data_IF_130054992706
#
_entry.id   IF_130054992706
#
_cell.length_a   1.000
_cell.length_b   1.000
_cell.length_c   1.000
_cell.angle_alpha   90.00
_cell.angle_beta   90.00
_cell.angle_gamma   90.00
#
_symmetry.space_group_name_H-M   'P 1'
#
loop_
_entity.id
_entity.type
_entity.pdbx_description
1 polymer ?
#
# COMPACT_ATOMS: atom_id res chain seq x y z
N UNK A 1 12.57 -2.90 -3.85
CA UNK A 1 12.88 -1.55 -4.49
C UNK A 1 11.14 -0.93 -3.90
N UNK A 2 11.33 0.01 -3.37
CA UNK A 2 9.76 0.64 -3.13
C UNK A 2 10.13 2.29 -4.14
N UNK A 3 8.54 2.64 -4.74
CA UNK A 3 8.82 3.39 -4.90
C UNK A 3 9.00 4.77 -4.25
N UNK A 4 9.90 5.54 -4.68
CA UNK A 4 10.61 7.32 -4.18
C UNK A 4 9.68 8.17 -3.35
N UNK A 5 8.27 8.31 -4.22
CA UNK A 5 7.18 9.18 -3.89
C UNK A 5 7.11 8.99 -1.99
N UNK A 6 7.11 7.05 -2.12
CA UNK A 6 6.29 6.58 -0.76
C UNK A 6 7.91 7.10 0.50
N UNK A 7 8.85 7.16 -0.07
CA UNK A 7 9.85 6.99 0.73
C UNK A 7 10.28 8.34 1.27
N UNK A 8 10.15 9.84 0.40
CA UNK A 8 10.54 11.10 0.10
C UNK A 8 9.70 11.11 1.97
N UNK A 9 8.43 11.28 1.94
CA UNK A 9 7.54 11.50 3.00
C UNK A 9 7.91 11.53 4.32
N UNK A 10 8.18 9.85 4.38
CA UNK A 10 8.55 8.87 5.56
C UNK A 10 9.94 9.32 6.28
N UNK A 11 10.94 9.77 5.36
CA UNK A 11 12.13 10.10 5.86
C UNK A 11 12.94 11.16 5.22
N UNK A 12 11.88 12.18 5.01
CA UNK A 12 12.11 13.93 5.16
C UNK A 12 12.47 14.36 6.24
N UNK A 13 13.67 14.79 6.47
CA UNK A 13 13.88 15.81 7.74
C UNK A 13 14.19 16.96 7.22
N UNK A 14 13.38 17.78 8.43
CA UNK A 14 13.23 19.55 8.45
C UNK A 14 14.82 19.73 9.81
N UNK A 15 15.46 20.78 9.86
CA UNK A 15 16.65 21.21 10.63
C UNK A 15 16.42 21.01 12.10
N UNK A 16 15.25 21.27 12.59
CA UNK A 16 14.54 20.91 13.76
C UNK A 16 13.45 19.97 14.31
N UNK A 17 12.96 19.19 13.09
CA UNK A 17 11.53 18.12 13.25
C UNK A 17 12.54 17.31 12.49
N UNK A 18 12.31 16.16 13.58
CA UNK A 18 12.86 14.57 13.01
C UNK A 18 11.24 13.95 12.25
N UNK A 19 12.05 13.46 11.35
CA UNK A 19 11.43 12.24 10.22
C UNK A 19 9.75 11.62 11.09
N UNK A 20 9.10 11.75 10.27
CA UNK A 20 7.98 10.59 10.67
C UNK A 20 8.43 9.64 10.90
N UNK A 21 9.32 8.69 10.31
CA UNK A 21 9.75 7.41 10.92
C UNK A 21 10.60 7.70 12.02
N UNK A 22 11.55 8.84 12.06
CA UNK A 22 12.16 8.80 13.41
C UNK A 22 10.95 9.08 14.73
N UNK A 23 9.60 10.15 14.32
CA UNK A 23 9.00 10.48 15.45
C UNK A 23 8.06 8.55 16.08
N UNK A 24 8.06 7.38 14.68
CA UNK A 24 7.27 6.67 14.87
C UNK A 24 7.74 5.75 15.43
N UNK A 25 9.66 5.53 15.25
CA UNK A 25 9.98 4.90 16.03
C UNK A 25 10.28 5.12 17.68
N UNK A 26 10.37 6.69 17.89
CA UNK A 26 10.53 6.76 19.09
C UNK A 26 9.33 6.54 20.16
N UNK A 27 8.18 6.58 19.43
CA UNK A 27 6.96 6.34 20.07
C UNK A 27 6.56 5.42 20.66
N UNK A 28 7.00 3.98 19.33
CA UNK A 28 6.96 2.55 19.72
C UNK A 28 8.15 2.31 20.73
N UNK A 29 9.14 2.31 20.81
CA UNK A 29 10.32 2.68 21.75
C UNK A 29 9.70 2.66 23.48
N UNK A 30 9.07 4.02 23.69
CA UNK A 30 7.86 4.36 24.57
C UNK A 30 6.83 3.15 25.07
N UNK A 31 6.45 2.74 23.72
CA UNK A 31 5.45 1.67 24.24
C UNK A 31 5.96 0.75 24.49
N UNK A 32 6.93 0.08 24.15
CA UNK A 32 7.25 -1.40 24.32
C UNK A 32 8.24 -1.32 25.61
N UNK A 33 8.58 0.08 26.02
CA UNK A 33 9.26 -0.04 27.74
C UNK A 33 8.07 0.21 28.57
N UNK A 34 6.90 0.87 28.28
CA UNK A 34 6.17 1.21 29.26
C UNK A 34 5.24 -0.90 29.18
N UNK A 35 4.88 -1.00 28.22
CA UNK A 35 4.36 -2.63 28.46
C UNK A 35 4.90 -3.45 29.02
N UNK A 36 6.52 -3.52 28.93
CA UNK A 36 7.61 -4.12 29.54
C UNK A 36 7.37 -5.39 28.81
N UNK A 37 6.99 -6.93 29.85
CA UNK A 37 6.92 -7.92 29.20
C UNK A 37 5.69 -8.76 28.56
N UNK A 38 4.85 -7.69 28.71
CA UNK A 38 3.39 -8.29 28.20
C UNK A 38 3.82 -8.30 26.86
N UNK A 39 2.69 -9.24 26.47
CA UNK A 39 2.43 -9.50 24.90
C UNK A 39 1.73 -8.46 24.21
N UNK A 40 2.25 -7.87 23.39
CA UNK A 40 1.97 -6.35 22.35
C UNK A 40 1.65 -6.77 21.18
N UNK A 41 0.89 -6.58 20.55
CA UNK A 41 0.83 -6.09 18.83
C UNK A 41 0.74 -5.03 18.44
N UNK A 42 1.16 -4.98 17.62
CA UNK A 42 0.98 -3.85 16.53
C UNK A 42 0.39 -3.94 15.53
N UNK A 43 -0.69 -2.95 15.29
CA UNK A 43 -1.57 -2.96 13.89
C UNK A 43 -1.38 -1.59 13.63
N UNK A 44 -0.92 -1.07 11.96
CA UNK A 44 -0.77 -0.12 11.50
C UNK A 44 -1.70 -0.08 10.69
N UNK A 45 -2.41 1.10 10.19
CA UNK A 45 -3.42 1.41 9.38
C UNK A 45 -3.72 2.57 8.51
N UNK A 46 -3.98 2.88 7.36
CA UNK A 46 -3.89 3.98 6.10
C UNK A 46 -4.67 3.65 5.07
N UNK A 47 -5.51 4.73 4.83
CA UNK A 47 -6.10 4.61 3.61
C UNK A 47 -5.47 5.60 2.14
N UNK A 48 -5.52 5.30 1.00
CA UNK A 48 -4.85 5.83 -0.33
C UNK A 48 -3.23 5.57 0.04
N UNK A 49 -2.56 6.97 0.28
CA UNK A 49 -1.26 7.50 0.17
C UNK A 49 -0.59 6.69 1.44
N UNK A 50 -1.70 7.17 2.53
CA UNK A 50 -1.25 6.21 4.10
C UNK A 50 -1.14 4.77 4.09
N UNK A 51 -2.16 4.34 3.09
CA UNK A 51 -1.95 2.74 3.25
C UNK A 51 -0.47 1.85 2.61
N UNK A 52 0.32 2.74 2.04
CA UNK A 52 1.65 2.73 1.17
C UNK A 52 2.50 3.10 2.38
N UNK A 53 1.86 4.08 2.97
CA UNK A 53 3.41 4.20 4.62
C UNK A 53 2.86 3.44 5.14
N UNK A 54 1.61 3.12 5.46
CA UNK A 54 1.36 2.05 6.81
C UNK A 54 2.18 1.20 6.05
N UNK A 55 2.60 0.24 5.44
CA UNK A 55 3.51 -0.57 4.55
C UNK A 55 4.80 -0.49 5.07
N UNK A 56 5.33 0.77 4.93
CA UNK A 56 6.48 1.05 4.99
C UNK A 56 6.84 1.19 6.36
N UNK A 57 5.96 2.00 7.07
CA UNK A 57 6.17 1.97 8.50
C UNK A 57 6.03 0.28 9.68
N UNK A 58 5.49 -0.65 8.93
CA UNK A 58 4.77 -2.25 9.18
C UNK A 58 7.01 -2.64 9.01
N UNK A 59 7.27 -2.14 7.64
CA UNK A 59 8.46 -2.75 7.38
C UNK A 59 9.52 -2.25 8.10
N UNK A 60 9.73 -1.09 8.87
CA UNK A 60 10.74 -0.17 9.39
C UNK A 60 10.68 -0.81 11.27
N UNK A 61 9.56 -0.82 11.34
CA UNK A 61 9.29 -1.26 12.74
C UNK A 61 10.09 -2.68 12.90
N UNK A 62 9.65 -3.33 11.71
CA UNK A 62 10.70 -5.00 12.07
C UNK A 62 12.12 -4.73 11.65
N UNK A 63 12.33 -3.95 10.79
CA UNK A 63 14.12 -3.81 10.52
C UNK A 63 14.66 -3.07 11.99
N UNK A 64 13.80 -2.24 12.72
CA UNK A 64 14.75 -1.56 13.50
C UNK A 64 14.61 -1.94 15.08
N UNK A 65 13.58 -3.02 15.36
CA UNK A 65 13.38 -3.24 16.50
C UNK A 65 13.71 -4.55 16.91
N UNK A 66 14.10 -5.93 15.12
CA UNK A 66 14.49 -7.07 15.04
C UNK A 66 13.48 -7.94 15.92
N UNK A 67 14.31 -8.76 17.11
CA UNK A 67 13.35 -9.60 17.74
C UNK A 67 12.92 -9.19 18.67
N UNK A 68 12.83 -7.65 19.29
CA UNK A 68 12.13 -7.13 19.95
C UNK A 68 10.99 -6.20 19.85
N UNK A 69 10.46 -7.06 17.82
CA UNK A 69 9.39 -6.00 17.32
C UNK A 69 8.32 -6.89 18.09
N UNK A 70 7.59 -5.79 18.20
CA UNK A 70 6.03 -6.83 18.47
C UNK A 70 5.64 -7.52 17.08
N UNK A 71 4.46 -8.67 16.79
CA UNK A 71 3.67 -8.79 15.80
C UNK A 71 3.52 -8.08 14.97
N UNK A 72 3.58 -7.46 13.57
CA UNK A 72 3.27 -6.84 13.15
C UNK A 72 2.49 -6.50 12.18
N UNK A 73 0.91 -6.41 12.26
CA UNK A 73 0.08 -6.32 11.23
C UNK A 73 -0.38 -5.01 10.94
N UNK A 74 -0.47 -5.03 9.12
CA UNK A 74 -1.35 -4.35 8.29
C UNK A 74 -2.58 -4.42 8.03
N UNK A 75 -3.36 -2.83 8.14
CA UNK A 75 -4.89 -3.24 7.75
C UNK A 75 -5.45 -2.09 7.08
N UNK A 76 -4.99 -2.13 5.11
CA UNK A 76 -4.91 -1.21 4.91
C UNK A 76 -6.15 -0.88 3.64
N UNK A 77 -6.59 0.38 3.31
CA UNK A 77 -7.89 0.49 2.08
C UNK A 77 -7.25 1.41 1.05
N UNK A 78 -7.90 0.62 0.26
CA UNK A 78 -7.54 1.41 -1.40
C UNK A 78 -6.14 2.27 -1.45
N UNK A 79 -5.58 0.95 -1.11
CA UNK A 79 -3.98 1.21 -1.24
C UNK A 79 -3.24 0.48 -2.51
N UNK A 80 -2.29 1.76 -2.72
CA UNK A 80 -1.83 1.68 -4.08
C UNK A 80 -0.77 0.50 -3.80
N UNK A 81 -0.30 -0.12 -5.27
CA UNK A 81 1.12 -0.75 -5.37
C UNK A 81 2.57 -0.11 -4.44
N UNK A 82 2.68 -0.61 -2.99
CA UNK A 82 4.17 0.10 -2.53
C UNK A 82 5.65 -0.55 -3.05
N UNK A 83 5.98 -1.85 -3.53
CA UNK A 83 6.71 -2.00 -4.03
C UNK A 83 6.81 -3.58 -4.78
N UNK A 84 8.49 -4.01 -5.26
CA UNK A 84 8.28 -5.00 -6.37
C UNK A 84 8.31 -6.28 -5.42
N UNK A 85 8.39 -7.22 -6.42
CA UNK A 85 8.43 -9.03 -5.85
C UNK A 85 9.57 -9.03 -4.86
N UNK A 86 10.48 -8.11 -4.51
CA UNK A 86 11.70 -8.71 -3.63
C UNK A 86 11.10 -7.87 -2.48
N UNK A 87 10.21 -6.40 -2.37
CA UNK A 87 9.70 -6.43 -0.99
C UNK A 87 9.45 -6.96 -0.30
N UNK A 88 7.89 -7.63 -1.37
CA UNK A 88 7.03 -8.24 -0.82
C UNK A 88 7.79 -9.45 -0.10
N UNK A 89 8.53 -9.90 -0.51
CA UNK A 89 9.25 -11.13 0.12
C UNK A 89 9.77 -11.13 1.11
N UNK A 90 10.46 -9.67 1.28
CA UNK A 90 11.27 -8.78 2.57
C UNK A 90 10.24 -8.88 3.58
N UNK A 91 8.94 -8.43 3.16
CA UNK A 91 7.85 -8.39 4.14
C UNK A 91 7.12 -9.50 4.43
N UNK A 92 7.02 -10.79 3.77
CA UNK A 92 6.73 -11.93 4.16
C UNK A 92 7.32 -12.56 5.23
N UNK A 93 8.64 -12.60 4.88
CA UNK A 93 10.11 -12.98 5.95
C UNK A 93 10.33 -12.68 7.19
N UNK A 94 9.86 -10.94 7.13
CA UNK A 94 10.16 -10.76 8.56
C UNK A 94 8.71 -11.31 9.20
N UNK A 95 8.04 -12.02 8.67
CA UNK A 95 6.83 -12.33 9.45
C UNK A 95 5.26 -11.07 9.62
N UNK A 96 5.54 -10.49 8.56
CA UNK A 96 4.23 -9.38 8.92
C UNK A 96 3.13 -9.50 7.98
N UNK A 97 1.96 -9.43 8.49
CA UNK A 97 0.87 -9.92 8.31
C UNK A 97 0.41 -8.61 7.76
N UNK A 98 -0.41 -8.44 6.38
CA UNK A 98 -0.90 -7.24 5.19
C UNK A 98 -2.16 -8.02 4.89
N UNK A 99 -3.13 -7.31 4.59
CA UNK A 99 -4.53 -7.21 4.67
C UNK A 99 -4.58 -6.15 4.15
N UNK A 100 -5.17 -5.85 2.79
CA UNK A 100 -5.78 -4.82 1.44
C UNK A 100 -7.15 -4.99 1.15
N UNK A 101 -7.49 -3.76 2.12
CA UNK A 101 -9.29 -3.69 1.50
C UNK A 101 -9.57 -2.69 0.61
N UNK A 102 -9.91 -3.55 -0.68
CA UNK A 102 -10.13 -3.07 -2.08
C UNK A 102 -11.29 -2.74 -2.41
N UNK A 103 -11.99 -1.55 -2.55
CA UNK A 103 -12.72 -1.46 -3.92
C UNK A 103 -12.75 -1.57 -4.89
N UNK A 104 -13.41 -2.61 -5.86
CA UNK A 104 -13.09 -3.14 -7.35
C UNK A 104 -13.37 -1.74 -8.07
N UNK A 105 -13.84 -1.25 -7.65
CA UNK A 105 -14.71 0.36 -8.57
C UNK A 105 -13.30 1.33 -8.98
N UNK A 106 -12.30 0.87 -7.48
CA UNK A 106 -10.92 2.47 -7.44
C UNK A 106 -10.10 1.96 -8.03
N UNK A 107 -9.72 3.01 -8.84
CA UNK A 107 -8.47 2.71 -9.93
C UNK A 107 -7.42 2.93 -8.58
N UNK A 108 -7.12 3.43 -8.20
CA UNK A 108 -5.94 3.61 -7.27
C UNK A 108 -5.52 2.31 -6.50
N UNK A 109 -6.08 1.37 -6.15
CA UNK A 109 -5.56 0.02 -6.23
C UNK A 109 -4.88 -0.69 -7.25
N UNK A 110 -5.15 -0.16 -8.52
CA UNK A 110 -4.61 -0.98 -9.58
C UNK A 110 -3.05 -0.09 -10.36
N UNK A 111 -2.43 1.17 -9.23
CA UNK A 111 -1.53 1.77 -9.75
C UNK A 111 -0.78 1.65 -8.53
N UNK A 112 1.05 1.66 -9.00
CA UNK A 112 1.44 1.58 -10.65
C UNK A 112 1.60 0.23 -11.04
N UNK A 113 1.21 0.26 -12.37
CA UNK A 113 1.29 -1.23 -13.42
C UNK A 113 -0.15 -1.48 -13.70
N UNK A 114 -0.90 -1.06 -14.61
CA UNK A 114 -1.99 -1.84 -15.36
C UNK A 114 -1.51 -3.11 -15.27
N UNK A 115 -2.06 -4.14 -14.82
CA UNK A 115 -1.77 -5.80 -15.93
C UNK A 115 -2.81 -5.95 -17.15
N UNK A 116 -2.33 -5.40 -17.82
CA UNK A 116 -3.28 -5.71 -19.44
C UNK A 116 -2.93 -7.28 -19.76
N UNK A 117 -3.90 -7.93 -18.89
CA UNK A 117 -4.42 -9.58 -19.72
C UNK A 117 -4.68 -9.10 -20.85
N UNK A 118 -3.64 -9.57 -21.40
CA UNK A 118 -3.84 -9.92 -23.23
C UNK A 118 -4.29 -11.44 -23.68
N UNK A 119 -5.69 -11.42 -22.58
CA UNK A 119 -6.09 -12.52 -23.23
C UNK A 119 -6.93 -12.78 -24.03
N UNK A 120 -6.84 -13.42 -25.70
CA UNK A 120 -7.84 -13.72 -26.82
C UNK A 120 -8.00 -12.39 -27.72
N UNK A 121 -7.30 -12.45 -28.98
CA UNK A 121 -7.91 -11.78 -30.28
C UNK A 121 -8.70 -11.62 -30.58
N UNK A 122 -9.57 -10.64 -30.80
CA UNK A 122 -9.78 -9.73 -32.20
C UNK A 122 -10.01 -8.89 -32.66
N UNK A 123 -9.31 -7.78 -33.31
CA UNK A 123 -9.99 -6.80 -33.86
C UNK A 123 -10.12 -5.17 -33.09
N UNK A 124 -9.34 -4.94 -32.52
CA UNK A 124 -9.13 -3.34 -32.51
C UNK A 124 -10.27 -2.46 -32.05
N UNK A 125 -11.04 -3.15 -30.69
CA UNK A 125 -11.57 -1.98 -30.28
C UNK A 125 -11.22 -1.99 -29.23
N UNK A 126 -10.58 -0.91 -28.73
CA UNK A 126 -10.32 -0.23 -27.40
C UNK A 126 -11.43 -0.91 -26.06
N UNK A 127 -10.79 -1.45 -25.10
CA UNK A 127 -11.69 -1.99 -23.87
C UNK A 127 -11.69 -0.66 -23.09
N UNK A 128 -13.39 -0.46 -22.84
CA UNK A 128 -13.86 0.72 -21.63
C UNK A 128 -12.82 0.84 -20.77
N UNK A 129 -11.94 0.27 -20.61
CA UNK A 129 -11.15 0.17 -19.27
C UNK A 129 -9.92 0.95 -19.87
N UNK A 130 -9.57 0.73 -21.18
CA UNK A 130 -8.33 1.55 -22.19
C UNK A 130 -8.69 3.05 -22.16
N UNK A 131 -10.51 3.55 -22.26
CA UNK A 131 -10.90 4.58 -22.60
C UNK A 131 -10.99 5.64 -20.99
N UNK A 132 -11.19 4.75 -20.13
CA UNK A 132 -10.76 5.23 -18.70
C UNK A 132 -9.65 5.78 -18.26
N UNK A 133 -8.36 4.91 -19.10
CA UNK A 133 -6.79 5.22 -18.61
C UNK A 133 -6.36 6.52 -19.27
N UNK A 134 -6.70 6.75 -20.43
CA UNK A 134 -6.77 7.86 -21.28
C UNK A 134 -7.31 9.30 -20.68
N UNK A 135 -8.80 8.90 -20.28
CA UNK A 135 -9.35 9.83 -19.41
C UNK A 135 -8.65 10.49 -17.82
N UNK A 136 -7.60 10.31 -17.57
CA UNK A 136 -7.16 9.83 -15.92
C UNK A 136 -6.29 11.49 -15.55
N UNK A 137 -6.54 11.90 -14.86
CA UNK A 137 -5.62 13.27 -14.31
C UNK A 137 -4.01 12.67 -14.97
N UNK A 138 -3.38 13.35 -15.76
CA UNK A 138 -1.98 13.86 -16.70
C UNK A 138 -0.88 12.88 -15.31
N UNK A 139 -0.82 12.97 -13.68
CA UNK A 139 0.22 12.54 -12.92
C UNK A 139 -0.31 10.94 -12.79
N UNK A 140 -1.44 10.48 -12.86
CA UNK A 140 -1.24 8.64 -13.28
C UNK A 140 -0.74 8.08 -14.25
N UNK A 141 -1.08 9.36 -15.60
CA UNK A 141 -0.47 8.47 -16.94
C UNK A 141 0.36 8.68 -16.98
N UNK A 142 1.07 9.58 -16.17
CA UNK A 142 2.88 9.97 -16.43
C UNK A 142 3.68 8.55 -15.55
N UNK A 143 2.73 8.27 -14.54
CA UNK A 143 3.32 6.98 -12.87
C UNK A 143 3.23 5.97 -13.82
N UNK A 144 1.82 5.84 -14.37
CA UNK A 144 1.92 4.51 -15.75
C UNK A 144 3.03 4.49 -16.47
N UNK A 145 3.19 5.31 -17.36
CA UNK A 145 4.46 5.38 -18.63
C UNK A 145 5.55 4.98 -18.06
N UNK A 146 6.19 5.24 -16.55
CA UNK A 146 7.31 5.14 -15.76
C UNK A 146 7.38 3.76 -15.21
N UNK A 147 6.21 3.06 -15.15
CA UNK A 147 6.45 1.66 -14.61
C UNK A 147 5.82 0.52 -15.08
N UNK A 148 7.07 0.22 -15.62
CA UNK A 148 7.26 -1.23 -16.57
C UNK A 148 7.24 -2.25 -15.31
N UNK A 149 6.00 -2.76 -15.23
CA UNK A 149 5.87 -4.20 -14.71
C UNK A 149 6.77 -4.83 -12.97
N UNK A 150 6.95 -4.22 -12.63
CA UNK A 150 7.82 -4.44 -11.38
C UNK A 150 6.85 -4.59 -9.95
N UNK A 151 5.93 -3.94 -10.06
CA UNK A 151 5.36 -4.16 -8.45
C UNK A 151 4.00 -4.86 -8.37
N UNK A 152 4.49 -5.95 -7.08
CA UNK A 152 3.68 -6.94 -7.25
C UNK A 152 2.62 -6.43 -5.56
N UNK A 153 1.39 -7.10 -5.74
CA UNK A 153 0.73 -6.82 -4.88
C UNK A 153 1.25 -7.53 -3.28
N UNK A 154 1.38 -7.00 -2.34
CA UNK A 154 2.00 -6.92 -0.99
C UNK A 154 0.71 -7.60 -0.01
N UNK A 155 0.78 -8.61 0.67
CA UNK A 155 -0.38 -9.71 1.46
C UNK A 155 -1.28 -9.92 0.71
N UNK A 156 -2.87 -9.91 1.50
CA UNK A 156 -3.70 -10.97 1.16
C UNK A 156 -4.99 -9.56 1.10
N UNK A 157 -5.79 -9.46 -0.84
CA UNK A 157 -6.59 -8.77 -0.78
C UNK A 157 -8.16 -9.35 0.01
N UNK A 158 -9.20 -8.38 0.55
CA UNK A 158 -10.35 -8.43 0.75
C UNK A 158 -10.70 -7.75 -0.17
N UNK A 159 -11.95 -7.80 -1.42
CA UNK A 159 -12.68 -7.09 -2.43
C UNK A 159 -13.74 -6.77 -1.79
N UNK A 160 -14.19 -5.46 -2.22
CA UNK A 160 -15.47 -5.38 -1.89
C UNK A 160 -16.14 -4.49 -3.39
N UNK A 161 -17.16 -4.91 -3.69
CA UNK A 161 -17.94 -4.68 -4.90
C UNK A 161 -19.23 -3.97 -4.54
N UNK A 162 -19.05 -2.19 -5.00
CA UNK A 162 -20.42 -1.50 -4.72
C UNK A 162 -21.74 -2.06 -5.08
N UNK A 163 -21.70 -2.81 -5.96
CA UNK A 163 -22.64 -3.95 -6.25
C UNK A 163 -23.42 -5.11 -5.18
N UNK A 164 -22.57 -5.22 -3.99
CA UNK A 164 -22.91 -5.97 -3.13
C UNK A 164 -23.69 -5.16 -1.98
N UNK A 165 -23.64 -4.17 -2.27
CA UNK A 165 -24.35 -3.23 -0.64
C UNK A 165 -26.01 -2.53 -1.84
N UNK A 166 -26.99 -2.90 -0.79
CA UNK A 166 -28.53 -2.69 -0.82
C UNK A 166 -28.38 -1.00 -0.56
N UNK A 167 -27.43 -0.16 -0.57
CA UNK A 167 -27.13 1.16 -0.46
C UNK A 167 -26.85 2.22 -1.08
N UNK A 168 -25.90 1.24 -1.78
CA UNK A 168 -24.77 2.11 -2.70
C UNK A 168 -25.04 1.86 -4.59
N UNK A 169 -25.93 0.42 -4.60
CA UNK A 169 -26.02 0.13 -6.18
C UNK A 169 -27.10 1.25 -6.95
N UNK A 170 -27.75 2.98 -6.34
CA UNK A 170 -28.34 3.44 -6.59
C UNK A 170 -27.84 4.75 -6.98
N UNK A 171 -26.27 4.92 -6.32
CA UNK A 171 -25.64 6.01 -6.59
C UNK A 171 -24.52 5.55 -7.98
N UNK A 172 -24.84 6.15 -8.60
CA UNK A 172 -24.16 6.57 -10.24
C UNK A 172 -23.04 7.90 -9.94
N UNK A 173 -21.69 7.69 -9.99
CA UNK A 173 -20.62 8.75 -9.82
C UNK A 173 -19.55 8.74 -10.87
#
# INVERSE_FOLDING_TARGET
MVESGFQSPSTSRAPNCPSLQEMVREEISRLLQSYGDEPITLTVTGHSLGAALATLTAYDVKTAFGSAAPLVTVISFGSPRVGNRSFRCGLEEQGIKVLRIVNSDDLITKVPGFVINRADGHNGVPSDRDIRVLSSPSWIQRRVADTRWEYAEVGKELRLERRDSLYLSCIHV
#
